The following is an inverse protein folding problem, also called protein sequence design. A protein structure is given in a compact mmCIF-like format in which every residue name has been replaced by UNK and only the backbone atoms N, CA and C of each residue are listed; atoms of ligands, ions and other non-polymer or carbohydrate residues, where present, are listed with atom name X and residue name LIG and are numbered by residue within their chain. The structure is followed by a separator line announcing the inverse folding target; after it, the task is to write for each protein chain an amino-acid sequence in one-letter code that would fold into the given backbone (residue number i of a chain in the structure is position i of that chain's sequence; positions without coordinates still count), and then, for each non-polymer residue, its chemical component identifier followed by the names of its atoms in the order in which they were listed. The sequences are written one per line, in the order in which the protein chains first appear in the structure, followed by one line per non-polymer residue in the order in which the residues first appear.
data_IF_750814173804
#
_entry.id   IF_750814173804
#
_cell.length_a   1.000
_cell.length_b   1.000
_cell.length_c   1.000
_cell.angle_alpha   90.00
_cell.angle_beta   90.00
_cell.angle_gamma   90.00
#
_symmetry.space_group_name_H-M   'P 1'
#
loop_
_entity.id
_entity.type
_entity.pdbx_description
1 polymer ?
#
# COMPACT_ATOMS: atom_id res chain seq x y z
N UNK A 1 13.80 -17.31 -24.68
CA UNK A 1 13.71 -16.18 -23.71
C UNK A 1 12.64 -15.51 -23.44
N UNK A 2 11.45 -15.67 -24.00
CA UNK A 2 10.12 -14.94 -23.75
C UNK A 2 8.97 -15.71 -22.46
N UNK A 3 9.91 -16.74 -21.89
CA UNK A 3 8.88 -16.99 -20.89
C UNK A 3 9.70 -16.41 -19.38
N UNK A 4 11.01 -15.87 -19.65
CA UNK A 4 11.40 -15.17 -18.58
C UNK A 4 10.82 -14.15 -17.99
N UNK A 5 10.68 -12.99 -18.65
CA UNK A 5 10.06 -11.91 -18.80
C UNK A 5 8.51 -12.05 -18.76
N UNK A 6 7.89 -13.00 -18.83
CA UNK A 6 6.43 -13.07 -17.90
C UNK A 6 6.44 -13.47 -16.51
N UNK A 7 7.65 -14.51 -16.33
CA UNK A 7 7.79 -14.84 -14.91
C UNK A 7 8.41 -13.51 -14.06
N UNK A 8 8.90 -12.81 -14.86
CA UNK A 8 9.39 -11.33 -13.91
C UNK A 8 7.97 -10.44 -13.60
N UNK A 9 7.53 -10.48 -14.72
CA UNK A 9 6.20 -9.58 -14.65
C UNK A 9 5.17 -9.96 -13.92
N UNK A 10 5.17 -11.15 -13.51
CA UNK A 10 4.34 -11.84 -12.54
C UNK A 10 4.60 -11.91 -11.07
N UNK A 11 6.17 -11.83 -10.78
CA UNK A 11 6.65 -11.84 -9.36
C UNK A 11 6.64 -10.36 -9.34
N UNK A 12 7.25 -9.35 -9.84
CA UNK A 12 6.73 -7.89 -9.47
C UNK A 12 4.94 -7.36 -9.15
N UNK A 13 4.11 -8.05 -9.84
CA UNK A 13 2.66 -7.49 -9.83
C UNK A 13 2.29 -8.35 -8.57
N UNK A 14 3.02 -9.75 -8.01
CA UNK A 14 2.56 -10.24 -6.85
C UNK A 14 3.22 -9.43 -5.70
N UNK A 15 4.71 -9.03 -5.64
CA UNK A 15 5.32 -8.26 -4.85
C UNK A 15 4.53 -6.91 -4.61
N UNK A 16 3.94 -6.28 -5.47
CA UNK A 16 2.97 -4.97 -5.74
C UNK A 16 1.68 -5.31 -4.74
N UNK A 17 1.01 -6.22 -5.09
CA UNK A 17 0.33 -6.83 -4.21
C UNK A 17 -0.01 -7.39 -2.98
N UNK A 18 1.09 -7.95 -2.78
CA UNK A 18 1.61 -7.86 -1.09
C UNK A 18 1.96 -6.38 -0.12
N UNK A 19 2.39 -5.52 -1.19
CA UNK A 19 2.92 -4.08 -0.38
C UNK A 19 1.81 -3.02 -0.05
N UNK A 20 0.80 -3.45 -1.22
CA UNK A 20 -0.37 -3.05 -0.83
C UNK A 20 -1.75 -3.46 0.34
N UNK A 21 -1.40 -4.99 0.57
CA UNK A 21 -1.98 -5.31 1.75
C UNK A 21 -1.34 -4.80 3.04
N UNK A 22 0.16 -4.87 2.75
CA UNK A 22 0.85 -4.32 4.15
C UNK A 22 0.86 -2.40 4.65
N UNK A 23 0.33 -2.13 3.18
CA UNK A 23 0.56 -0.46 3.57
C UNK A 23 -0.89 -0.32 4.20
N UNK A 24 -2.41 -0.79 3.26
CA UNK A 24 -3.54 -1.19 3.65
C UNK A 24 -3.18 -1.24 5.54
N UNK A 25 -3.20 -2.43 6.40
CA UNK A 25 -2.63 -2.82 7.60
C UNK A 25 -2.19 -1.87 8.03
N UNK A 26 -1.29 -1.30 8.02
CA UNK A 26 -0.37 -0.01 8.53
C UNK A 26 -1.38 0.87 8.66
N UNK A 27 -1.51 1.47 7.32
CA UNK A 27 -2.67 2.36 7.48
C UNK A 27 -3.87 2.58 8.29
N UNK A 28 -4.58 1.37 8.82
CA UNK A 28 -5.76 0.81 9.29
C UNK A 28 -4.94 1.26 10.89
N UNK A 29 -4.28 0.40 11.20
CA UNK A 29 -3.12 0.66 12.31
C UNK A 29 -2.92 1.81 12.67
N UNK A 30 -2.55 2.62 11.83
CA UNK A 30 -2.36 4.10 12.70
C UNK A 30 -3.09 5.05 12.83
N UNK A 31 -4.56 5.01 11.72
CA UNK A 31 -5.51 5.42 11.55
C UNK A 31 -6.42 5.07 13.05
N UNK A 32 -6.29 3.85 13.78
CA UNK A 32 -6.96 3.38 14.56
C UNK A 32 -6.35 4.10 15.92
N UNK A 33 -5.13 4.12 15.85
CA UNK A 33 -4.33 4.48 17.25
C UNK A 33 -4.41 6.47 17.28
N UNK A 34 -4.26 6.74 16.32
CA UNK A 34 -4.49 8.53 15.77
C UNK A 34 -6.11 8.80 16.28
N UNK A 35 -6.94 7.61 15.92
CA UNK A 35 -8.75 8.55 16.46
C UNK A 35 -8.57 8.02 17.74
N UNK A 36 -8.55 7.39 18.50
CA UNK A 36 -8.01 6.92 19.62
C UNK A 36 -7.20 7.96 20.86
N UNK A 37 -6.54 8.52 19.92
CA UNK A 37 -6.05 9.35 20.93
C UNK A 37 -6.24 10.55 20.89
N UNK A 38 -6.59 11.43 22.42
CA UNK A 38 -6.73 12.36 22.64
C UNK A 38 -6.17 13.67 22.41
N UNK A 39 -4.75 13.66 22.03
CA UNK A 39 -3.99 14.53 21.56
C UNK A 39 -2.67 13.60 20.91
N UNK A 40 -2.88 13.65 19.52
CA UNK A 40 -2.37 12.49 18.53
C UNK A 40 -0.85 13.91 18.32
N UNK A 41 0.37 13.23 18.39
CA UNK A 41 1.53 13.79 17.94
C UNK A 41 1.78 14.07 16.24
N UNK A 42 2.55 15.24 16.21
CA UNK A 42 2.67 15.76 14.96
C UNK A 42 3.51 14.95 13.80
N UNK A 43 4.18 14.07 14.67
CA UNK A 43 4.92 12.57 13.86
C UNK A 43 3.78 11.78 13.50
N UNK A 44 2.93 11.83 14.55
CA UNK A 44 2.04 10.59 13.91
C UNK A 44 1.27 10.90 12.93
N UNK A 45 0.09 12.16 12.97
CA UNK A 45 -0.09 12.33 12.14
C UNK A 45 0.37 12.21 10.83
N UNK A 46 1.79 12.89 10.65
CA UNK A 46 3.10 12.59 9.57
C UNK A 46 2.61 11.59 8.86
N UNK A 47 3.24 10.69 9.95
CA UNK A 47 3.18 9.33 9.42
C UNK A 47 2.14 8.69 8.74
N UNK A 48 0.64 9.30 9.71
CA UNK A 48 -0.40 8.36 8.78
C UNK A 48 -0.62 8.98 7.78
N UNK A 49 -0.10 10.51 7.06
CA UNK A 49 -0.65 11.07 6.02
C UNK A 49 0.35 10.83 4.82
N UNK A 50 1.61 9.90 5.50
CA UNK A 50 2.97 9.23 4.49
C UNK A 50 2.33 7.90 4.03
N UNK A 51 2.09 7.27 5.13
CA UNK A 51 1.68 5.61 4.87
C UNK A 51 0.32 5.85 3.85
N UNK A 52 -0.75 6.61 4.19
CA UNK A 52 -1.75 6.90 3.21
C UNK A 52 -1.42 6.96 2.03
N UNK A 53 -0.89 8.30 1.54
CA UNK A 53 -0.16 8.38 0.41
C UNK A 53 0.65 7.24 -0.48
N UNK A 54 1.31 6.24 0.14
CA UNK A 54 2.03 5.44 -0.01
C UNK A 54 1.00 4.75 -0.77
N UNK A 55 0.67 4.04 0.53
CA UNK A 55 -1.44 3.42 0.10
C UNK A 55 -1.96 3.24 -1.39
N UNK A 56 -2.21 4.58 -1.48
CA UNK A 56 -3.02 5.09 -2.76
C UNK A 56 -1.84 5.01 -3.68
N UNK A 57 -0.83 5.55 -3.93
CA UNK A 57 -0.04 5.76 -4.99
C UNK A 57 0.37 4.27 -5.78
N UNK A 58 0.16 2.86 -4.55
CA UNK A 58 -0.05 1.85 -5.52
C UNK A 58 -1.05 1.23 -5.51
N UNK A 59 -2.50 1.36 -5.34
CA UNK A 59 -3.43 1.07 -5.62
C UNK A 59 -3.76 2.09 -7.28
N UNK A 60 -3.12 3.31 -7.26
CA UNK A 60 -3.09 3.62 -8.55
C UNK A 60 -2.00 3.05 -9.64
N UNK A 61 -0.63 2.48 -9.56
CA UNK A 61 -0.01 1.73 -10.07
C UNK A 61 -0.43 0.41 -10.40
N UNK A 62 -1.38 -0.49 -9.50
CA UNK A 62 -2.41 -1.61 -9.75
C UNK A 62 -3.33 -1.59 -10.99
N UNK A 63 -4.23 -0.55 -11.11
CA UNK A 63 -4.97 0.24 -11.98
C UNK A 63 -4.04 0.20 -13.18
N UNK A 64 -3.07 1.04 -13.08
CA UNK A 64 -2.23 0.95 -14.53
C UNK A 64 -2.03 0.20 -15.21
N UNK A 65 -2.10 -1.06 -14.32
CA UNK A 65 -0.84 -2.36 -14.79
C UNK A 65 -2.08 -3.50 -14.72
N UNK A 66 -3.44 -2.84 -15.19
CA UNK A 66 -4.78 -3.90 -14.90
C UNK A 66 -5.29 -4.84 -13.71
N UNK A 67 -4.25 -4.74 -12.54
CA UNK A 67 -3.96 -5.92 -11.86
C UNK A 67 -5.74 -5.07 -10.70
N UNK A 68 -6.30 -6.07 -10.38
CA UNK A 68 -7.15 -6.06 -9.49
C UNK A 68 -6.24 -6.04 -7.65
N UNK A 69 -6.32 -4.82 -6.86
CA UNK A 69 -5.60 -5.05 -5.62
C UNK A 69 -6.35 -5.28 -4.33
N UNK A 70 -8.04 -5.41 -5.00
CA UNK A 70 -9.13 -5.53 -4.02
C UNK A 70 -9.67 -6.98 -3.68
N UNK A 71 -9.14 -7.73 -4.62
CA UNK A 71 -9.38 -9.38 -4.90
C UNK A 71 -9.21 -10.45 -4.00
#
# INVERSE_FOLDING_TARGET
MFGRHKKIRKEIDQELLSNIRTLKHEWETLNTIINQSIEPSDEGLTELALVKAKYFYLLREARFRQINALS
#
